data_IF_442690493238
#
_entry.id   IF_442690493238
#
_cell.length_a   1.000
_cell.length_b   1.000
_cell.length_c   1.000
_cell.angle_alpha   90.00
_cell.angle_beta   90.00
_cell.angle_gamma   90.00
#
_symmetry.space_group_name_H-M   'P 1'
#
loop_
_entity.id
_entity.type
_entity.pdbx_description
1 polymer ?
#
# COMPACT_ATOMS: atom_id res chain seq x y z
N UNK A 1 54.65 67.05 -48.64
CA UNK A 1 55.71 67.03 -48.07
C UNK A 1 55.55 67.42 -46.52
N UNK A 2 57.13 67.19 -45.32
CA UNK A 2 57.30 67.30 -43.97
C UNK A 2 56.43 66.53 -42.97
N UNK A 3 57.01 65.32 -42.86
CA UNK A 3 56.94 64.75 -41.21
C UNK A 3 58.09 65.61 -40.82
N UNK A 4 58.32 65.96 -39.05
CA UNK A 4 58.36 64.48 -37.98
C UNK A 4 58.26 65.11 -36.90
N UNK A 5 58.46 63.73 -36.19
CA UNK A 5 58.73 63.63 -34.82
C UNK A 5 58.13 64.24 -33.44
N UNK A 6 58.11 63.15 -32.77
CA UNK A 6 58.14 62.78 -31.33
C UNK A 6 58.29 63.82 -30.27
N UNK A 7 57.80 63.65 -29.27
CA UNK A 7 58.47 63.71 -27.93
C UNK A 7 57.30 62.85 -26.60
N UNK A 8 58.25 62.14 -26.20
CA UNK A 8 57.75 61.25 -24.52
C UNK A 8 57.31 62.00 -23.46
N UNK A 9 56.24 61.31 -22.75
CA UNK A 9 56.60 61.88 -20.97
C UNK A 9 55.60 60.39 -20.67
N UNK A 10 56.40 59.72 -20.06
CA UNK A 10 56.04 58.94 -18.81
C UNK A 10 55.59 59.38 -17.88
N UNK A 11 54.64 58.60 -16.83
CA UNK A 11 54.35 58.98 -15.41
C UNK A 11 52.48 58.09 -15.11
N UNK A 12 52.61 57.40 -14.32
CA UNK A 12 52.76 56.12 -13.91
C UNK A 12 51.86 55.55 -13.06
N UNK A 13 51.19 54.52 -12.78
CA UNK A 13 50.47 53.44 -12.04
C UNK A 13 49.44 54.08 -11.57
N UNK A 14 47.91 52.90 -11.76
CA UNK A 14 46.78 52.41 -10.85
C UNK A 14 46.03 51.18 -11.32
N UNK A 15 46.73 50.39 -11.48
CA UNK A 15 46.31 49.12 -11.41
C UNK A 15 45.41 48.77 -10.37
N UNK A 16 44.22 48.98 -10.46
CA UNK A 16 43.16 48.69 -9.21
C UNK A 16 43.08 47.57 -9.43
N UNK A 17 43.74 46.07 -9.10
CA UNK A 17 43.27 44.92 -9.35
C UNK A 17 42.45 44.61 -8.64
N UNK A 18 40.97 44.33 -8.92
CA UNK A 18 40.00 44.28 -7.91
C UNK A 18 39.91 42.66 -8.06
N UNK A 19 40.71 41.77 -7.03
CA UNK A 19 40.35 40.35 -6.68
C UNK A 19 39.12 40.34 -5.66
N UNK A 20 38.19 40.12 -6.87
CA UNK A 20 36.63 39.56 -6.70
C UNK A 20 36.73 38.14 -6.14
N UNK A 21 36.77 38.25 -4.67
CA UNK A 21 37.17 36.71 -4.33
C UNK A 21 35.46 36.80 -4.67
N UNK A 22 34.91 35.59 -5.67
CA UNK A 22 34.14 34.58 -5.23
C UNK A 22 34.02 33.80 -4.29
N UNK A 23 33.71 34.61 -2.82
CA UNK A 23 33.21 33.33 -1.75
C UNK A 23 32.00 32.89 -2.42
N UNK A 24 32.04 31.62 -2.92
CA UNK A 24 30.75 30.70 -3.35
C UNK A 24 30.30 30.75 -1.93
N UNK A 25 28.88 31.28 -1.72
CA UNK A 25 27.82 31.56 -0.66
C UNK A 25 27.90 29.68 -0.70
N UNK A 26 28.32 29.19 0.49
CA UNK A 26 28.24 28.15 0.94
C UNK A 26 26.44 28.08 1.37
N UNK A 27 25.25 27.77 0.04
CA UNK A 27 24.40 28.13 0.51
C UNK A 27 24.29 26.39 2.10
N UNK A 28 23.61 27.31 2.82
CA UNK A 28 23.46 26.00 4.16
C UNK A 28 22.90 25.27 3.78
N UNK A 29 22.83 23.99 3.26
CA UNK A 29 22.23 22.82 3.00
C UNK A 29 20.97 22.75 3.98
N UNK A 30 19.73 22.94 3.49
CA UNK A 30 18.82 22.58 4.54
C UNK A 30 18.78 21.24 5.12
N UNK A 31 18.91 21.20 6.48
CA UNK A 31 19.28 19.87 6.66
C UNK A 31 18.60 18.26 6.69
N UNK A 32 17.45 18.63 5.66
CA UNK A 32 16.48 17.79 5.06
C UNK A 32 17.00 17.29 3.60
N UNK A 33 18.27 18.02 3.14
CA UNK A 33 18.85 17.89 1.73
C UNK A 33 20.05 17.18 1.90
N UNK A 34 20.02 15.70 0.90
CA UNK A 34 20.99 14.92 0.52
C UNK A 34 22.18 16.05 -0.45
N UNK A 35 23.37 15.57 0.16
CA UNK A 35 24.57 15.92 -0.63
C UNK A 35 24.49 15.09 -1.84
N UNK A 36 25.28 15.17 -2.85
CA UNK A 36 25.05 14.23 -4.13
C UNK A 36 25.79 13.16 -4.31
N UNK A 37 26.41 12.57 -3.43
CA UNK A 37 27.28 11.28 -3.34
C UNK A 37 25.78 10.59 -2.58
N UNK A 38 25.39 10.78 -1.42
CA UNK A 38 24.29 10.38 -0.93
C UNK A 38 23.40 10.21 -1.82
N UNK A 39 22.89 10.59 -2.20
CA UNK A 39 21.78 11.52 -3.39
C UNK A 39 21.92 9.90 -4.66
N UNK A 40 23.35 10.07 -5.23
CA UNK A 40 23.51 8.50 -6.01
C UNK A 40 23.36 7.24 -5.34
N UNK A 41 23.97 7.40 -3.78
CA UNK A 41 24.00 6.46 -3.31
C UNK A 41 22.06 5.42 -3.40
N UNK A 42 21.79 6.24 -2.62
CA UNK A 42 20.49 6.60 -2.66
C UNK A 42 19.08 5.53 -3.54
N UNK A 43 19.70 6.80 -4.72
CA UNK A 43 18.87 6.11 -6.40
C UNK A 43 19.76 4.65 -6.56
N UNK A 44 20.96 4.16 -6.43
CA UNK A 44 21.96 2.82 -6.35
C UNK A 44 20.98 2.18 -5.79
N UNK A 45 21.05 1.81 -4.58
CA UNK A 45 20.35 0.80 -3.40
C UNK A 45 19.07 1.24 -3.44
N UNK A 46 18.29 1.95 -3.91
CA UNK A 46 16.56 1.86 -4.59
C UNK A 46 16.52 0.86 -6.08
N UNK A 47 17.34 0.93 -6.58
CA UNK A 47 17.51 0.19 -7.87
C UNK A 47 17.69 -0.83 -7.53
N UNK A 48 18.52 -1.26 -6.98
CA UNK A 48 19.27 -2.96 -6.54
C UNK A 48 18.29 -3.36 -5.91
N UNK A 49 17.41 -2.81 -5.12
CA UNK A 49 16.51 -3.27 -4.12
C UNK A 49 15.22 -3.71 -4.88
N UNK A 50 14.47 -2.83 -5.85
CA UNK A 50 13.85 -3.09 -6.90
C UNK A 50 13.66 -4.44 -7.50
N UNK A 51 14.88 -4.39 -7.96
CA UNK A 51 15.67 -5.27 -9.28
C UNK A 51 15.31 -6.70 -8.84
N UNK A 52 16.41 -6.74 -7.27
CA UNK A 52 16.62 -8.18 -6.97
C UNK A 52 15.12 -8.61 -5.86
N UNK A 53 14.12 -7.57 -5.62
CA UNK A 53 13.19 -7.90 -4.36
C UNK A 53 11.87 -7.82 -5.07
N UNK A 54 11.34 -6.76 -6.44
CA UNK A 54 10.28 -6.95 -6.93
C UNK A 54 9.61 -8.23 -7.31
N UNK A 55 8.50 -8.68 -7.26
CA UNK A 55 7.49 -10.39 -7.24
C UNK A 55 7.70 -10.47 -9.20
N UNK A 56 7.17 -8.84 -9.75
CA UNK A 56 7.75 -9.34 -11.26
C UNK A 56 9.04 -8.76 -11.64
N UNK A 57 10.27 -10.07 -12.02
CA UNK A 57 11.62 -9.33 -12.46
C UNK A 57 11.54 -8.55 -13.82
N UNK A 58 11.06 -8.84 -14.57
CA UNK A 58 10.85 -7.92 -15.92
C UNK A 58 10.98 -6.39 -15.44
N UNK A 59 9.57 -5.81 -14.74
CA UNK A 59 9.00 -4.89 -14.70
C UNK A 59 9.81 -4.33 -13.69
N UNK A 60 10.41 -5.00 -12.40
CA UNK A 60 11.40 -4.71 -11.41
C UNK A 60 12.62 -4.17 -12.18
N UNK A 61 13.02 -4.93 -12.83
CA UNK A 61 14.59 -4.57 -14.18
C UNK A 61 13.81 -3.24 -14.23
N UNK A 62 13.03 -2.85 -15.36
CA UNK A 62 12.84 -1.84 -16.15
C UNK A 62 12.46 -0.24 -15.21
N UNK A 63 12.11 -0.95 -13.77
CA UNK A 63 12.03 0.12 -12.92
C UNK A 63 13.68 0.43 -12.54
N UNK A 64 14.19 -0.54 -12.07
CA UNK A 64 15.48 0.14 -11.96
C UNK A 64 16.56 0.32 -12.64
N UNK A 65 16.67 0.49 -14.24
CA UNK A 65 17.05 0.92 -15.32
C UNK A 65 16.60 2.41 -15.44
N UNK A 66 15.15 2.44 -15.57
CA UNK A 66 14.88 3.82 -15.74
C UNK A 66 15.61 5.00 -14.46
N UNK A 67 15.80 4.34 -13.25
CA UNK A 67 16.03 5.04 -11.99
C UNK A 67 17.80 5.31 -12.68
N UNK A 68 18.44 4.25 -12.66
CA UNK A 68 19.92 4.33 -13.04
C UNK A 68 20.20 5.00 -14.17
N UNK A 69 19.39 5.30 -14.89
CA UNK A 69 19.42 6.19 -16.31
C UNK A 69 19.62 7.60 -15.78
N UNK A 70 18.80 8.05 -14.95
CA UNK A 70 18.60 9.31 -14.39
C UNK A 70 20.23 9.79 -13.48
N UNK A 71 20.99 8.52 -12.70
CA UNK A 71 22.44 8.40 -12.69
C UNK A 71 23.42 8.89 -13.37
N UNK A 72 23.07 7.91 -14.50
CA UNK A 72 24.23 8.02 -15.41
C UNK A 72 23.96 9.49 -16.39
N UNK A 73 23.05 9.71 -16.67
CA UNK A 73 22.90 11.35 -17.21
C UNK A 73 23.16 12.35 -16.26
N UNK A 74 23.67 11.81 -15.17
CA UNK A 74 24.13 13.27 -14.12
C UNK A 74 23.56 13.93 -13.40
N UNK A 75 22.14 13.56 -13.38
CA UNK A 75 20.84 13.76 -12.34
C UNK A 75 20.66 13.55 -11.40
N UNK A 76 21.93 12.72 -10.54
CA UNK A 76 22.11 12.66 -9.21
C UNK A 76 23.88 13.45 -8.76
N UNK A 77 24.52 14.27 -9.67
CA UNK A 77 25.49 14.85 -9.43
C UNK A 77 25.68 16.06 -8.75
N UNK A 78 24.33 16.45 -7.96
CA UNK A 78 23.81 17.45 -7.19
C UNK A 78 23.11 17.29 -5.47
N UNK A 79 23.48 18.08 -4.93
CA UNK A 79 22.52 18.37 -3.51
C UNK A 79 20.94 17.72 -4.36
N UNK A 80 19.86 17.15 -3.54
CA UNK A 80 18.56 17.38 -3.49
C UNK A 80 17.84 17.23 -2.17
N UNK A 81 16.55 17.67 -2.32
CA UNK A 81 15.62 17.85 -1.19
C UNK A 81 14.91 16.05 -0.87
N UNK A 82 14.88 15.87 0.53
CA UNK A 82 14.65 14.63 0.53
C UNK A 82 12.62 14.47 0.05
N UNK A 83 12.59 15.01 0.24
CA UNK A 83 10.33 15.37 -0.78
C UNK A 83 10.68 15.40 -2.00
N UNK A 84 11.70 15.65 -2.61
CA UNK A 84 11.76 16.05 -4.13
C UNK A 84 12.58 14.50 -4.34
N UNK A 85 12.92 14.08 -3.88
CA UNK A 85 13.83 12.87 -4.34
C UNK A 85 12.73 11.36 -3.95
N UNK A 86 12.05 11.49 -3.11
CA UNK A 86 10.55 10.68 -2.54
C UNK A 86 9.73 10.77 -3.94
N UNK A 87 9.68 11.97 -3.93
CA UNK A 87 8.15 12.52 -5.27
C UNK A 87 8.81 11.85 -6.53
N UNK A 88 10.28 12.15 -7.13
CA UNK A 88 10.55 11.37 -8.17
C UNK A 88 11.03 9.74 -7.98
N UNK A 89 11.46 9.32 -7.14
CA UNK A 89 11.62 7.93 -7.20
C UNK A 89 9.65 7.45 -7.40
N UNK A 90 9.14 7.88 -6.53
CA UNK A 90 7.65 7.30 -6.19
C UNK A 90 6.98 7.92 -8.12
N UNK A 91 7.24 8.94 -8.78
CA UNK A 91 6.49 9.27 -9.91
C UNK A 91 7.44 7.89 -11.15
N UNK A 92 8.58 7.46 -10.76
CA UNK A 92 8.72 6.03 -12.11
C UNK A 92 7.94 5.40 -11.71
N UNK A 93 7.73 4.67 -10.37
CA UNK A 93 7.43 3.46 -9.55
C UNK A 93 5.83 3.69 -10.19
N UNK A 94 5.45 4.81 -9.78
CA UNK A 94 3.94 4.90 -10.24
C UNK A 94 3.47 5.13 -11.28
N UNK A 95 4.04 4.82 -12.67
CA UNK A 95 4.41 5.19 -14.17
C UNK A 95 3.92 3.90 -14.60
N UNK A 96 4.46 2.64 -13.62
CA UNK A 96 4.92 1.71 -14.18
C UNK A 96 4.12 -0.03 -13.70
N UNK A 97 3.92 0.65 -12.14
CA UNK A 97 3.05 -0.14 -11.23
C UNK A 97 2.00 0.61 -10.42
N UNK A 98 1.05 0.12 -10.61
CA UNK A 98 -0.62 0.61 -9.84
C UNK A 98 -0.78 0.45 -8.25
N UNK A 99 -0.30 -0.64 -7.88
CA UNK A 99 -0.47 -1.20 -6.41
C UNK A 99 0.20 -0.36 -5.62
N UNK A 100 -0.37 0.23 -4.57
CA UNK A 100 -0.28 1.53 -3.33
C UNK A 100 0.76 1.10 -2.75
N UNK A 101 1.13 -0.07 -2.46
CA UNK A 101 1.83 -1.00 -1.60
C UNK A 101 3.55 -0.81 -1.74
N UNK A 102 3.58 -0.48 -3.29
CA UNK A 102 4.93 -0.11 -3.31
C UNK A 102 5.38 1.48 -3.60
N UNK A 103 5.68 1.75 -1.96
CA UNK A 103 6.09 3.01 -1.43
C UNK A 103 7.44 3.11 -1.47
N UNK A 104 8.07 4.48 -1.64
CA UNK A 104 8.82 4.81 -0.73
C UNK A 104 9.00 6.32 -0.15
N UNK A 105 9.11 6.30 1.36
CA UNK A 105 9.50 7.48 2.23
C UNK A 105 10.43 7.27 3.00
N UNK A 106 10.59 9.14 3.32
CA UNK A 106 11.32 9.47 4.61
C UNK A 106 11.19 9.02 5.72
N UNK A 107 11.88 7.99 6.63
CA UNK A 107 10.95 7.55 8.00
C UNK A 107 11.59 9.39 9.00
N UNK A 108 12.01 10.17 8.83
CA UNK A 108 11.71 11.58 9.25
C UNK A 108 10.26 12.30 9.52
N UNK A 109 9.62 12.06 8.23
CA UNK A 109 7.85 12.20 8.04
C UNK A 109 7.16 11.49 8.76
N UNK A 110 7.80 10.16 8.47
CA UNK A 110 7.04 9.69 9.25
C UNK A 110 6.44 9.56 10.86
N UNK A 111 7.22 9.91 11.57
CA UNK A 111 7.35 10.55 12.57
C UNK A 111 5.88 11.69 12.89
N UNK A 112 5.54 12.42 12.06
CA UNK A 112 4.56 13.00 12.18
C UNK A 112 2.89 12.73 11.85
N UNK A 113 3.39 11.85 10.96
CA UNK A 113 2.10 10.91 10.32
C UNK A 113 1.46 10.05 10.93
N UNK A 114 2.35 9.15 12.27
CA UNK A 114 2.16 8.45 12.37
C UNK A 114 1.44 8.55 14.32
N UNK A 115 1.27 10.00 13.79
CA UNK A 115 0.48 10.13 14.95
C UNK A 115 -1.43 10.04 14.44
N UNK A 116 -1.51 9.97 12.82
CA UNK A 116 -2.87 9.69 12.61
C UNK A 116 -3.25 8.77 11.89
N UNK A 117 -2.17 7.98 11.95
CA UNK A 117 -2.54 6.27 11.37
C UNK A 117 -3.20 5.47 13.08
N UNK A 118 -4.31 5.79 13.42
CA UNK A 118 -4.70 5.62 14.56
C UNK A 118 -4.03 4.50 15.44
N UNK A 119 -3.53 4.75 16.41
CA UNK A 119 -3.08 3.67 17.16
C UNK A 119 -4.36 3.70 18.20
N UNK A 120 -5.47 3.39 17.59
CA UNK A 120 -6.50 2.71 18.11
C UNK A 120 -6.17 1.50 18.89
N UNK A 121 -5.89 0.93 19.86
CA UNK A 121 -5.21 -0.20 20.16
C UNK A 121 -6.57 -1.19 19.55
N UNK A 122 -5.62 -2.37 18.95
CA UNK A 122 -6.42 -3.32 18.26
C UNK A 122 -7.24 -4.01 19.01
N UNK A 123 -8.26 -4.40 18.80
CA UNK A 123 -9.41 -5.29 19.71
C UNK A 123 -8.39 -6.34 20.17
N UNK A 124 -8.64 -7.23 21.04
CA UNK A 124 -8.14 -8.84 21.18
C UNK A 124 -8.55 -9.58 19.95
N UNK A 125 -7.65 -10.07 19.21
CA UNK A 125 -7.90 -11.54 18.13
C UNK A 125 -8.52 -10.30 17.19
N UNK A 126 -8.29 -9.10 16.94
CA UNK A 126 -8.79 -8.35 15.81
C UNK A 126 -10.41 -8.43 15.38
N UNK A 127 -11.31 -9.33 16.06
CA UNK A 127 -12.65 -8.75 16.26
C UNK A 127 -13.36 -8.37 17.36
N UNK A 128 -13.89 -7.16 17.05
CA UNK A 128 -14.51 -5.90 18.06
C UNK A 128 -15.52 -6.31 18.47
N UNK A 129 -16.99 -6.67 17.67
CA UNK A 129 -17.63 -7.28 18.18
C UNK A 129 -18.18 -8.59 17.23
N UNK A 130 -19.03 -9.28 17.90
CA UNK A 130 -19.53 -10.51 17.21
C UNK A 130 -21.18 -10.58 18.34
N UNK A 131 -22.09 -9.98 17.47
CA UNK A 131 -23.35 -9.93 18.02
C UNK A 131 -24.83 -9.95 17.28
N UNK A 132 -25.57 -10.94 17.60
CA UNK A 132 -27.24 -10.43 16.63
C UNK A 132 -27.61 -9.65 16.64
N UNK A 133 -28.10 -9.46 15.80
CA UNK A 133 -29.17 -8.06 15.81
C UNK A 133 -30.22 -8.58 15.29
N UNK A 134 -31.31 -7.37 15.07
CA UNK A 134 -32.64 -8.09 14.65
C UNK A 134 -32.58 -8.56 13.48
N UNK A 135 -33.94 -9.78 13.59
CA UNK A 135 -33.94 -10.62 12.15
C UNK A 135 -33.00 -11.78 12.19
N UNK A 136 -32.60 -11.75 13.16
CA UNK A 136 -31.50 -12.95 13.19
C UNK A 136 -30.54 -12.62 12.49
N UNK A 137 -29.73 -11.46 12.37
CA UNK A 137 -28.34 -10.61 11.97
C UNK A 137 -26.81 -11.22 12.33
N UNK A 138 -26.48 -12.20 11.99
CA UNK A 138 -25.04 -11.62 12.52
C UNK A 138 -24.65 -10.92 12.22
N UNK A 139 -23.62 -10.25 13.07
CA UNK A 139 -22.62 -9.21 13.21
C UNK A 139 -21.68 -9.44 13.62
N UNK A 140 -20.52 -9.18 12.68
CA UNK A 140 -19.11 -9.44 12.84
C UNK A 140 -18.15 -7.95 12.63
N UNK A 141 -18.03 -7.22 13.67
CA UNK A 141 -17.06 -6.17 13.07
C UNK A 141 -15.67 -6.79 13.49
N UNK A 142 -14.34 -6.49 12.59
CA UNK A 142 -13.25 -6.39 12.37
C UNK A 142 -12.35 -5.42 12.77
N UNK A 143 -11.51 -5.05 13.33
CA UNK A 143 -10.49 -4.04 13.00
C UNK A 143 -8.78 -4.26 12.82
N UNK A 144 -8.90 -5.51 12.41
CA UNK A 144 -7.62 -6.31 12.15
C UNK A 144 -7.62 -7.46 12.05
N UNK A 145 -6.82 -8.61 11.00
CA UNK A 145 -6.57 -10.06 10.61
C UNK A 145 -5.34 -10.39 11.38
N UNK A 146 -5.26 -10.65 12.42
CA UNK A 146 -4.41 -11.24 13.06
C UNK A 146 -4.21 -12.88 12.26
N UNK A 147 -2.61 -13.45 12.08
CA UNK A 147 -2.54 -14.33 11.69
C UNK A 147 -2.21 -15.59 12.74
N UNK A 148 -2.11 -15.12 13.84
CA UNK A 148 -1.46 -16.30 15.10
C UNK A 148 -2.47 -17.02 15.34
N UNK A 149 -2.26 -18.67 16.00
CA UNK A 149 -3.42 -19.66 16.07
C UNK A 149 -4.12 -18.90 17.22
N UNK A 150 -3.91 -18.55 18.13
CA UNK A 150 -5.04 -17.83 18.97
C UNK A 150 -6.26 -17.21 18.90
N UNK A 151 -5.66 -16.22 17.86
CA UNK A 151 -6.82 -15.11 17.16
C UNK A 151 -7.64 -15.83 16.42
N UNK A 152 -7.13 -16.59 15.34
CA UNK A 152 -7.71 -17.50 14.62
C UNK A 152 -9.40 -18.75 15.23
N UNK A 153 -8.41 -19.16 16.30
CA UNK A 153 -9.22 -20.70 17.17
C UNK A 153 -10.35 -19.48 17.68
N UNK A 154 -10.10 -18.05 18.12
CA UNK A 154 -10.93 -17.31 18.96
C UNK A 154 -11.73 -16.70 17.74
N UNK A 155 -11.69 -16.52 17.19
CA UNK A 155 -12.73 -16.06 15.51
C UNK A 155 -13.51 -16.88 15.19
N UNK A 156 -12.78 -18.01 14.90
CA UNK A 156 -13.70 -19.76 14.72
C UNK A 156 -14.87 -19.84 15.50
N UNK A 157 -14.34 -20.26 16.53
CA UNK A 157 -15.42 -19.78 17.89
C UNK A 157 -16.53 -18.73 18.46
N UNK A 158 -16.07 -17.83 17.71
CA UNK A 158 -17.60 -16.17 18.33
C UNK A 158 -18.27 -16.69 16.83
N UNK A 159 -17.46 -17.40 15.60
CA UNK A 159 -18.47 -17.46 14.80
C UNK A 159 -19.61 -18.78 14.64
N UNK A 160 -18.55 -19.39 14.95
CA UNK A 160 -19.24 -21.11 15.21
C UNK A 160 -20.58 -21.05 16.39
N UNK A 161 -20.21 -20.05 17.66
CA UNK A 161 -21.17 -19.83 18.45
C UNK A 161 -22.32 -19.43 18.37
N UNK A 162 -22.26 -18.38 17.36
CA UNK A 162 -23.73 -17.79 16.89
C UNK A 162 -24.75 -18.60 16.64
N UNK A 163 -25.99 -18.50 17.47
CA UNK A 163 -27.11 -19.01 17.03
C UNK A 163 -27.61 -19.54 15.59
N UNK A 164 -28.85 -19.76 15.20
CA UNK A 164 -29.46 -19.79 13.72
C UNK A 164 -29.40 -18.46 13.19
N UNK A 165 -28.83 -18.45 12.57
CA UNK A 165 -28.27 -16.88 11.61
C UNK A 165 -29.33 -17.07 10.34
N UNK A 166 -29.95 -15.75 10.05
CA UNK A 166 -30.63 -15.52 8.34
C UNK A 166 -29.85 -14.82 7.60
N UNK A 167 -28.65 -13.75 8.42
CA UNK A 167 -28.30 -13.36 7.34
C UNK A 167 -27.06 -13.09 8.05
N UNK A 168 -25.46 -12.69 7.69
CA UNK A 168 -24.55 -12.45 8.29
C UNK A 168 -23.95 -10.70 7.30
N UNK A 169 -23.48 -9.76 8.36
CA UNK A 169 -22.95 -8.84 8.22
C UNK A 169 -21.43 -8.35 8.47
N UNK A 170 -20.02 -8.62 7.69
CA UNK A 170 -18.92 -8.48 7.92
C UNK A 170 -18.45 -7.29 7.87
N UNK A 171 -18.53 -6.25 9.01
CA UNK A 171 -18.14 -4.59 9.08
C UNK A 171 -16.33 -4.41 9.36
N UNK A 172 -15.79 -4.13 7.99
CA UNK A 172 -14.40 -4.37 7.97
C UNK A 172 -13.78 -2.79 7.60
N UNK A 173 -15.14 -1.47 8.24
CA UNK A 173 -15.02 -0.07 7.87
C UNK A 173 -13.69 0.32 8.85
N UNK A 174 -13.51 0.22 9.91
CA UNK A 174 -12.00 0.40 10.54
C UNK A 174 -11.07 -0.75 10.35
N UNK A 175 -11.14 -1.87 9.42
CA UNK A 175 -10.45 -2.56 8.97
C UNK A 175 -8.69 -2.25 8.50
N UNK A 176 -7.57 -2.70 8.84
CA UNK A 176 -6.92 -2.23 8.41
C UNK A 176 -5.90 -3.60 7.62
N UNK A 177 -6.64 -4.39 7.60
CA UNK A 177 -5.87 -5.83 7.03
C UNK A 177 -5.10 -6.47 8.43
N UNK A 178 -4.35 -7.43 7.78
CA UNK A 178 -3.50 -7.99 7.84
C UNK A 178 -3.26 -9.80 7.67
N UNK A 179 -2.95 -10.68 8.09
CA UNK A 179 -3.06 -12.06 7.52
C UNK A 179 -4.32 -12.36 6.24
N UNK A 180 -3.22 -13.26 5.78
CA UNK A 180 -4.70 -14.35 4.48
C UNK A 180 -5.33 -15.39 4.88
N UNK A 181 -4.09 -15.90 6.53
CA UNK A 181 -4.93 -17.39 7.20
C UNK A 181 -6.01 -16.70 7.67
N UNK A 182 -6.62 -15.64 8.01
CA UNK A 182 -8.08 -15.01 8.30
C UNK A 182 -8.93 -14.83 7.35
N UNK A 183 -8.57 -14.43 6.26
CA UNK A 183 -9.16 -14.81 5.21
C UNK A 183 -9.69 -15.83 4.95
N UNK A 184 -8.91 -16.97 4.69
CA UNK A 184 -9.21 -18.37 4.33
C UNK A 184 -9.74 -18.67 5.22
N UNK A 185 -9.95 -18.55 6.53
CA UNK A 185 -11.15 -19.15 7.81
C UNK A 185 -12.06 -18.21 7.71
N UNK A 186 -12.08 -17.09 7.42
CA UNK A 186 -13.62 -16.20 7.20
C UNK A 186 -14.35 -17.01 6.04
N UNK A 187 -13.66 -17.21 4.97
CA UNK A 187 -14.13 -17.67 3.79
C UNK A 187 -14.61 -18.86 3.20
N UNK A 188 -14.13 -20.10 4.32
CA UNK A 188 -14.55 -21.61 5.08
C UNK A 188 -16.06 -21.53 5.16
N UNK A 189 -16.47 -20.40 5.96
CA UNK A 189 -17.31 -20.43 6.77
C UNK A 189 -19.03 -20.33 5.96
N UNK A 190 -18.40 -19.66 4.40
CA UNK A 190 -18.72 -18.89 3.60
C UNK A 190 -19.19 -19.36 2.46
N UNK A 191 -18.15 -20.32 1.76
CA UNK A 191 -17.78 -21.25 0.39
C UNK A 191 -17.92 -22.22 0.59
N UNK A 192 -18.39 -23.04 -0.18
CA UNK A 192 -18.17 -24.62 -0.70
C UNK A 192 -16.78 -24.52 -0.70
N UNK A 193 -16.41 -25.75 -0.21
CA UNK A 193 -15.30 -26.37 -0.52
C UNK A 193 -14.62 -26.45 -2.07
N UNK A 194 -13.29 -26.20 -2.12
CA UNK A 194 -12.52 -26.44 -3.12
C UNK A 194 -12.68 -25.38 -4.43
N UNK A 195 -13.50 -24.18 -3.84
CA UNK A 195 -13.14 -22.93 -4.43
C UNK A 195 -11.68 -22.10 -4.50
N UNK A 196 -11.07 -21.81 -5.69
CA UNK A 196 -10.35 -20.84 -5.83
C UNK A 196 -10.39 -19.65 -5.53
N UNK A 197 -9.64 -19.50 -4.41
CA UNK A 197 -10.11 -17.76 -3.54
C UNK A 197 -9.03 -16.92 -4.47
N UNK A 198 -7.70 -17.61 -4.59
CA UNK A 198 -6.75 -17.00 -5.03
C UNK A 198 -5.01 -17.58 -5.41
N UNK A 199 -4.72 -16.73 -6.09
CA UNK A 199 -3.25 -17.28 -6.45
C UNK A 199 -1.97 -16.30 -6.50
N UNK A 200 -0.95 -16.51 -5.54
CA UNK A 200 0.05 -15.92 -5.33
C UNK A 200 1.55 -16.31 -6.17
N UNK A 201 2.01 -15.73 -6.70
CA UNK A 201 3.36 -16.08 -7.70
C UNK A 201 4.32 -14.63 -7.21
N UNK A 202 5.49 -15.67 -6.49
CA UNK A 202 6.79 -14.26 -6.64
C UNK A 202 7.62 -14.34 -7.76
N UNK A 203 8.95 -13.67 -7.43
CA UNK A 203 9.66 -13.85 -8.27
C UNK A 203 10.52 -14.96 -8.87
N UNK A 204 10.50 -16.11 -8.01
CA UNK A 204 11.36 -17.34 -8.29
C UNK A 204 10.37 -17.97 -8.74
N UNK A 205 9.08 -17.91 -8.56
CA UNK A 205 8.34 -19.38 -8.69
C UNK A 205 7.54 -19.79 -9.94
N UNK A 206 8.21 -20.81 -10.09
CA UNK A 206 7.82 -21.51 -11.76
C UNK A 206 6.38 -21.30 -12.52
N UNK A 207 5.17 -21.27 -11.12
CA UNK A 207 3.56 -21.27 -11.55
C UNK A 207 3.50 -20.78 -10.57
N UNK A 208 2.15 -19.92 -10.25
CA UNK A 208 1.56 -19.38 -9.53
C UNK A 208 1.20 -20.69 -8.04
N UNK A 209 0.86 -20.47 -7.17
CA UNK A 209 0.41 -21.22 -5.89
C UNK A 209 -0.86 -20.78 -5.80
N UNK A 210 -1.72 -21.99 -5.76
CA UNK A 210 -3.35 -21.41 -5.55
C UNK A 210 -3.83 -21.52 -3.65
N UNK A 211 -4.77 -20.62 -3.49
CA UNK A 211 -5.39 -20.85 -2.32
C UNK A 211 -7.01 -21.37 -2.31
N UNK A 212 -7.16 -22.40 -2.08
CA UNK A 212 -8.82 -22.58 -1.87
C UNK A 212 -9.15 -22.83 -0.82
N UNK A 213 -10.70 -22.64 -0.90
CA UNK A 213 -11.60 -22.74 0.27
C UNK A 213 -11.75 -24.37 0.93
N UNK A 214 -11.83 -24.62 2.26
CA UNK A 214 -12.08 -26.24 2.53
C UNK A 214 -13.40 -26.09 3.19
N UNK A 215 -13.51 -27.73 3.40
CA UNK A 215 -15.26 -27.67 4.17
C UNK A 215 -14.25 -27.20 5.64
N UNK A 216 -15.42 -26.62 6.08
CA UNK A 216 -15.79 -25.89 7.52
C UNK A 216 -16.84 -26.71 8.13
N UNK A 217 -17.00 -27.60 9.55
CA UNK A 217 -18.27 -27.77 9.99
C UNK A 217 -19.28 -27.06 10.30
N UNK A 218 -18.85 -25.91 10.03
CA UNK A 218 -19.93 -24.49 11.07
C UNK A 218 -20.42 -24.06 9.13
N UNK A 219 -20.53 -24.55 8.39
CA UNK A 219 -20.63 -24.22 7.03
C UNK A 219 -22.53 -23.03 7.01
N UNK A 220 -22.10 -22.06 6.60
CA UNK A 220 -23.51 -21.31 7.08
C UNK A 220 -24.67 -21.02 5.69
N UNK A 221 -24.13 -22.05 4.55
CA UNK A 221 -24.79 -22.47 3.32
C UNK A 221 -24.67 -21.30 2.32
N UNK A 222 -25.11 -21.92 1.34
CA UNK A 222 -24.45 -20.44 -0.08
C UNK A 222 -25.30 -19.77 -0.38
N UNK A 223 -26.90 -20.30 0.23
CA UNK A 223 -28.12 -19.26 -0.12
C UNK A 223 -28.17 -18.18 1.28
N UNK A 224 -27.43 -17.95 2.16
CA UNK A 224 -27.60 -17.10 3.37
C UNK A 224 -27.11 -15.90 2.50
N UNK A 225 -27.89 -14.72 3.07
CA UNK A 225 -27.34 -13.72 2.56
C UNK A 225 -25.76 -12.67 3.25
N UNK A 226 -24.64 -12.55 2.60
CA UNK A 226 -23.77 -11.59 3.37
C UNK A 226 -23.49 -10.46 2.66
N UNK A 227 -23.63 -9.68 3.81
CA UNK A 227 -22.90 -8.28 3.16
C UNK A 227 -21.56 -8.10 3.98
N UNK A 228 -20.73 -7.22 3.33
CA UNK A 228 -19.34 -6.61 4.15
C UNK A 228 -19.53 -5.27 3.77
N UNK A 229 -19.09 -4.67 4.88
CA UNK A 229 -19.30 -3.10 4.86
C UNK A 229 -17.81 -2.80 4.70
N UNK A 230 -17.79 -1.79 3.66
CA UNK A 230 -16.18 -1.07 3.49
C UNK A 230 -16.04 0.16 3.81
N UNK A 231 -14.61 1.06 3.87
CA UNK A 231 -14.51 2.51 4.18
C UNK A 231 -13.30 2.35 3.08
N UNK A 232 -12.97 3.88 2.86
CA UNK A 232 -11.38 3.80 2.54
C UNK A 232 -10.21 4.08 3.59
N UNK A 233 -10.55 3.34 4.40
CA UNK A 233 -9.73 2.55 5.79
C UNK A 233 -9.65 1.00 5.42
N UNK A 234 -10.39 0.61 4.88
CA UNK A 234 -10.38 -0.68 4.61
C UNK A 234 -8.87 -1.82 3.74
N UNK A 235 -8.19 -2.03 4.38
CA UNK A 235 -6.93 -2.07 3.75
C UNK A 235 -6.58 -3.59 3.69
N UNK A 236 -5.69 -3.96 2.26
CA UNK A 236 -4.99 -5.25 2.34
C UNK A 236 -5.88 -6.69 2.99
N UNK A 237 -5.50 -7.35 3.13
CA UNK A 237 -6.77 -8.76 3.71
C UNK A 237 -7.61 -8.34 4.00
N UNK A 238 -8.40 -7.13 4.41
CA UNK A 238 -9.83 -7.35 4.51
C UNK A 238 -10.66 -6.50 2.98
N UNK A 239 -9.69 -5.93 2.63
CA UNK A 239 -9.88 -5.43 0.80
C UNK A 239 -9.75 -6.99 0.38
N UNK A 240 -9.31 -8.21 0.28
CA UNK A 240 -8.87 -9.25 -0.30
C UNK A 240 -10.34 -9.83 0.22
N UNK A 241 -11.01 -10.33 1.51
CA UNK A 241 -11.86 -11.04 1.77
C UNK A 241 -13.51 -10.20 0.84
N UNK A 242 -13.47 -9.11 0.94
CA UNK A 242 -14.53 -8.48 0.40
C UNK A 242 -14.18 -8.86 -1.41
N UNK A 243 -13.68 -8.73 -1.52
CA UNK A 243 -12.87 -8.84 -2.82
C UNK A 243 -13.33 -10.21 -3.59
N UNK A 244 -13.10 -11.30 -2.35
CA UNK A 244 -13.20 -12.50 -3.18
C UNK A 244 -14.51 -13.23 -3.04
N UNK A 245 -15.30 -12.19 -1.85
CA UNK A 245 -16.90 -12.59 -1.80
C UNK A 245 -17.34 -12.10 -2.41
N UNK A 246 -17.30 -10.92 -3.15
CA UNK A 246 -17.85 -10.30 -4.74
C UNK A 246 -17.62 -10.98 -5.73
N UNK A 247 -16.78 -11.22 -6.23
CA UNK A 247 -15.91 -12.07 -7.26
C UNK A 247 -16.49 -13.11 -7.54
N UNK A 248 -16.96 -14.15 -6.53
CA UNK A 248 -17.53 -15.26 -6.22
C UNK A 248 -19.17 -15.10 -6.29
N UNK A 249 -19.35 -13.94 -6.30
CA UNK A 249 -21.05 -13.43 -5.53
C UNK A 249 -21.65 -13.76 -4.34
N UNK A 250 -20.93 -14.20 -3.59
CA UNK A 250 -20.92 -14.66 -2.08
C UNK A 250 -21.80 -13.59 -1.58
N UNK A 251 -21.33 -12.38 -1.44
CA UNK A 251 -21.47 -11.01 -0.64
C UNK A 251 -21.79 -9.81 -1.51
N UNK A 252 -22.57 -9.17 -0.65
CA UNK A 252 -22.79 -7.76 -1.93
C UNK A 252 -22.33 -6.54 -0.91
N UNK A 253 -21.18 -5.92 -1.40
CA UNK A 253 -19.88 -5.00 -1.00
C UNK A 253 -20.97 -3.84 -0.71
N UNK A 254 -20.61 -3.06 0.58
CA UNK A 254 -21.56 -2.06 0.74
C UNK A 254 -20.82 -0.93 1.47
N UNK A 255 -21.03 0.55 0.96
CA UNK A 255 -20.43 1.39 1.59
C UNK A 255 -19.23 2.15 0.35
N UNK A 256 -18.01 2.25 0.70
CA UNK A 256 -17.06 3.22 0.26
C UNK A 256 -16.13 2.03 -0.80
N UNK A 257 -15.16 2.94 -1.45
CA UNK A 257 -14.35 2.15 -2.11
C UNK A 257 -12.97 2.16 -1.51
N UNK A 258 -12.20 0.79 -1.02
CA UNK A 258 -11.21 0.74 -0.56
C UNK A 258 -9.83 1.05 -0.78
N UNK A 259 -8.55 1.19 0.34
CA UNK A 259 -7.21 1.38 -0.21
C UNK A 259 -6.20 1.44 -1.06
N UNK A 260 -6.82 0.29 -1.95
CA UNK A 260 -6.19 -0.42 -3.15
C UNK A 260 -4.95 -0.91 -3.03
N UNK A 261 -4.42 -1.87 -1.44
CA UNK A 261 -3.51 -2.21 -1.63
C UNK A 261 -3.62 -3.51 -1.53
N UNK A 262 -3.21 -3.88 -2.76
CA UNK A 262 -2.89 -5.83 -3.00
C UNK A 262 -2.29 -7.05 -2.59
N UNK A 263 -1.10 -6.61 -2.87
CA UNK A 263 0.27 -7.71 -2.69
C UNK A 263 0.98 -7.30 -1.14
N UNK A 264 1.29 -8.63 -0.72
CA UNK A 264 2.41 -8.74 0.22
C UNK A 264 3.64 -8.14 -0.07
N UNK A 265 4.03 -6.96 1.03
CA UNK A 265 5.23 -6.22 0.49
C UNK A 265 6.17 -6.25 1.92
N UNK A 266 7.40 -5.85 1.22
CA UNK A 266 8.66 -6.16 2.58
C UNK A 266 9.07 -4.81 2.03
N UNK A 267 9.55 -3.78 3.86
CA UNK A 267 10.23 -2.94 3.52
C UNK A 267 11.37 -2.91 3.76
N UNK A 268 11.99 -2.10 3.28
CA UNK A 268 13.82 -2.28 3.33
C UNK A 268 14.59 -1.09 3.75
N UNK A 269 14.91 -0.53 4.25
CA UNK A 269 15.71 0.60 4.59
C UNK A 269 16.85 0.98 4.11
N UNK A 270 16.72 2.12 2.96
CA UNK A 270 17.86 2.71 2.39
C UNK A 270 18.29 3.64 2.58
N UNK A 271 19.94 3.85 2.98
CA UNK A 271 20.77 4.42 3.51
C UNK A 271 20.54 5.06 4.69
N UNK A 272 19.91 3.94 5.97
CA UNK A 272 19.22 4.34 6.88
C UNK A 272 18.60 5.66 7.12
N UNK A 273 18.12 6.18 6.26
CA UNK A 273 17.16 7.51 5.96
C UNK A 273 15.45 7.30 5.25
N UNK A 274 15.63 6.14 4.55
CA UNK A 274 14.26 6.20 4.06
C UNK A 274 13.96 5.08 3.71
N UNK A 275 12.68 4.38 3.85
CA UNK A 275 12.13 2.99 3.52
C UNK A 275 11.37 2.93 2.22
N UNK A 276 11.68 2.13 2.02
CA UNK A 276 11.32 1.40 0.23
C UNK A 276 10.85 -0.01 0.61
N UNK A 277 9.00 0.06 0.72
CA UNK A 277 8.30 -1.11 0.71
C UNK A 277 8.19 -1.86 -1.04
N UNK A 278 8.51 -2.93 -1.19
CA UNK A 278 8.64 -3.62 -2.23
C UNK A 278 7.57 -4.69 -2.00
N UNK A 279 6.44 -4.90 -3.19
CA UNK A 279 5.55 -6.15 -3.07
C UNK A 279 6.73 -7.51 -3.93
N UNK A 280 7.04 -8.38 -2.99
CA UNK A 280 7.65 -9.69 -2.89
C UNK A 280 6.34 -10.52 -3.82
N UNK A 281 5.53 -10.46 -4.04
CA UNK A 281 4.24 -11.79 -4.23
C UNK A 281 3.43 -10.48 -5.08
N UNK A 282 2.92 -11.12 -6.03
CA UNK A 282 1.73 -11.14 -6.56
C UNK A 282 0.13 -11.65 -6.92
N UNK A 283 -0.30 -11.01 -5.98
CA UNK A 283 -2.36 -12.20 -5.95
C UNK A 283 -2.80 -11.53 -7.04
N UNK A 284 -3.45 -12.92 -7.93
CA UNK A 284 -4.58 -12.52 -8.67
C UNK A 284 -5.80 -13.63 -7.85
N UNK A 285 -6.96 -12.78 -7.93
CA UNK A 285 -8.41 -13.49 -7.40
C UNK A 285 -9.36 -14.18 -8.42
N UNK A 286 -10.20 -15.20 -7.70
CA UNK A 286 -10.74 -15.95 -7.86
C UNK A 286 -11.38 -16.62 -9.52
N UNK A 287 -12.07 -16.37 -9.87
CA UNK A 287 -13.04 -16.59 -10.41
C UNK A 287 -12.29 -15.51 -12.31
N UNK A 288 -12.18 -14.52 -11.98
CA UNK A 288 -12.14 -12.71 -12.94
C UNK A 288 -10.47 -13.07 -13.29
N UNK A 289 -9.90 -13.91 -12.41
CA UNK A 289 -8.42 -13.70 -12.22
C UNK A 289 -7.84 -12.08 -12.18
N UNK A 290 -8.85 -11.04 -11.79
CA UNK A 290 -8.14 -10.04 -11.39
C UNK A 290 -7.73 -9.59 -10.15
N UNK A 291 -7.43 -8.23 -9.89
CA UNK A 291 -6.61 -7.65 -8.82
C UNK A 291 -7.55 -6.36 -8.13
N UNK A 292 -7.39 -6.26 -7.31
CA UNK A 292 -8.05 -4.65 -6.82
C UNK A 292 -6.89 -3.39 -6.71
N UNK A 293 -5.42 -3.93 -6.99
CA UNK A 293 -4.13 -3.12 -6.85
C UNK A 293 -4.51 -1.91 -7.46
N UNK A 294 -3.84 -1.10 -6.55
CA UNK A 294 -4.17 1.12 -7.12
C UNK A 294 -5.54 1.32 -6.97
N UNK A 295 -6.81 0.59 -7.28
CA UNK A 295 -7.81 0.90 -7.52
C UNK A 295 -9.10 0.78 -5.92
N UNK A 296 -8.37 -0.45 -5.40
CA UNK A 296 -9.37 -0.66 -3.95
C UNK A 296 -10.64 -1.17 -4.84
N UNK A 297 -11.66 -2.20 -3.96
CA UNK A 297 -12.81 -2.87 -3.75
C UNK A 297 -13.73 -1.94 -4.38
N UNK A 298 -14.36 -1.98 -5.23
CA UNK A 298 -15.38 -1.01 -5.61
C UNK A 298 -17.33 -1.70 -5.15
N UNK A 299 -17.32 -0.91 -4.21
CA UNK A 299 -18.73 -1.37 -4.13
C UNK A 299 -20.01 -2.04 -4.38
N UNK A 300 -20.35 -2.74 -4.43
CA UNK A 300 -22.35 -3.17 -5.17
C UNK A 300 -22.98 -2.00 -5.00
N UNK A 301 -22.83 -1.29 -3.72
CA UNK A 301 -23.58 -0.24 -3.32
C UNK A 301 -22.70 0.56 -2.78
N UNK A 302 -22.72 2.02 -3.06
CA UNK A 302 -21.74 3.08 -3.13
C UNK A 302 -22.69 3.77 -2.23
N UNK A 303 -22.20 3.76 -0.85
CA UNK A 303 -23.00 5.03 0.07
C UNK A 303 -21.48 5.33 1.04
N UNK A 304 -21.84 6.57 1.84
CA UNK A 304 -21.26 6.63 3.00
C UNK A 304 -20.96 5.55 3.95
N UNK A 305 -19.64 5.35 4.44
CA UNK A 305 -18.94 4.58 5.56
C UNK A 305 -20.20 4.65 6.39
N UNK A 306 -20.92 5.56 6.84
CA UNK A 306 -21.64 5.76 8.06
C UNK A 306 -22.87 5.34 7.60
N UNK A 307 -23.28 5.23 6.30
CA UNK A 307 -24.57 4.69 5.95
C UNK A 307 -24.51 3.01 5.85
N UNK A 308 -23.52 2.32 6.09
CA UNK A 308 -23.53 1.43 5.11
C UNK A 308 -24.28 0.10 5.93
N UNK A 309 -23.50 0.18 7.07
CA UNK A 309 -24.79 -0.50 7.92
C UNK A 309 -26.40 -0.30 7.81
N UNK A 310 -26.94 0.56 8.02
CA UNK A 310 -28.45 0.62 7.93
C UNK A 310 -28.79 0.81 6.26
N UNK A 311 -28.02 0.70 5.31
CA UNK A 311 -28.35 0.26 4.01
C UNK A 311 -28.22 -1.00 3.53
N UNK A 312 -27.14 -1.60 4.22
CA UNK A 312 -27.52 -3.65 4.59
C UNK A 312 -28.50 -4.10 5.24
N UNK A 313 -28.92 -3.17 6.46
CA UNK A 313 -30.28 -3.76 6.79
C UNK A 313 -31.32 -3.52 6.83
N UNK A 314 -31.70 -2.32 5.35
CA UNK A 314 -32.57 -1.89 4.61
C UNK A 314 -32.85 -3.30 3.53
N UNK A 315 -32.07 -3.48 2.92
CA UNK A 315 -31.21 -4.07 1.88
C UNK A 315 -32.15 -5.94 2.27
N UNK A 316 -31.94 -5.44 3.80
CA UNK A 316 -32.51 -7.25 4.30
C UNK A 316 -33.87 -6.90 4.75
N UNK A 317 -34.52 -5.99 4.33
CA UNK A 317 -35.89 -5.72 5.02
C UNK A 317 -36.09 -5.82 6.65
N UNK A 318 -34.99 -5.33 7.31
CA UNK A 318 -34.62 -5.15 8.83
C UNK A 318 -34.45 -3.43 8.98
N UNK A 319 -34.63 -2.84 8.15
CA UNK A 319 -34.44 -1.34 8.67
C UNK A 319 -35.13 -0.77 10.00
N UNK A 320 -34.85 0.35 10.66
CA UNK A 320 -35.74 0.54 11.56
C UNK A 320 -37.16 1.59 11.18
#
# INVERSE_FOLDING_TARGET
MSNPIAIARTVLIGLMLVLGIHAASISAMSPDSLDAETHRQVLVEVADVIRDHYADPVVGQAIADTIMARVEQGRADCSIDAKALVANVMGVIRSMVADRHFDFSDRSTDKDDSDQSSHRKRSKHGLRSARMLEGQTAYFEFDGFPGDEASLKAVAKAIEEQPKMQAAIFDLRDNNGGAGDMVVLLCNHLLDADLLLYTFAGRSDDAPTEVRSSACEQHFGTAMPVYVLTSEHTLSAAEAFAYILQDLGRAVVVGERTAGMANPSRTFTISGRFDLTVPFLIIRYGKSGGTFAGVGVTPDIEVSAESALETALERLGRGE
#
